data_IF_776399337465
#
_entry.id   IF_776399337465
#
_cell.length_a   1.000
_cell.length_b   1.000
_cell.length_c   1.000
_cell.angle_alpha   90.00
_cell.angle_beta   90.00
_cell.angle_gamma   90.00
#
_symmetry.space_group_name_H-M   'P 1'
#
loop_
_entity.id
_entity.type
_entity.pdbx_description
1 polymer ?
#
# COMPACT_ATOMS: atom_id res chain seq x y z
N UNK A 1 -16.82 0.61 3.47
CA UNK A 1 -15.71 1.10 2.79
C UNK A 1 -16.05 1.32 0.98
N UNK A 2 -15.60 2.13 1.05
CA UNK A 2 -15.81 2.36 -0.62
C UNK A 2 -14.50 2.51 -1.57
N UNK A 3 -14.61 1.75 -2.64
CA UNK A 3 -13.79 1.53 -3.38
C UNK A 3 -13.78 1.84 -4.80
N UNK A 4 -12.61 2.43 -5.70
CA UNK A 4 -12.80 2.94 -6.83
C UNK A 4 -12.12 1.82 -7.23
N UNK A 5 -11.94 1.19 -9.05
CA UNK A 5 -11.40 -0.15 -9.35
C UNK A 5 -11.42 0.75 -10.80
N UNK A 6 -9.97 0.30 -11.23
CA UNK A 6 -9.06 1.09 -12.24
C UNK A 6 -8.29 -0.47 -13.36
N UNK A 7 -8.85 -0.66 -14.26
CA UNK A 7 -8.30 -1.47 -15.33
C UNK A 7 -8.52 -1.19 -16.51
N UNK A 8 -7.54 -1.83 -17.44
CA UNK A 8 -8.15 -1.24 -18.98
C UNK A 8 -8.29 -2.11 -19.47
N UNK A 9 -8.74 -3.33 -18.90
CA UNK A 9 -9.77 -4.39 -19.46
C UNK A 9 -11.19 -4.77 -18.71
N UNK A 10 -11.79 -4.34 -19.74
CA UNK A 10 -13.37 -4.26 -19.56
C UNK A 10 -13.77 -5.54 -18.45
N UNK A 11 -13.13 -6.73 -19.04
CA UNK A 11 -13.45 -8.19 -18.26
C UNK A 11 -13.27 -8.48 -16.41
N UNK A 12 -11.89 -7.75 -17.09
CA UNK A 12 -11.24 -8.05 -15.49
C UNK A 12 -11.83 -7.12 -14.32
N UNK A 13 -12.54 -5.41 -14.95
CA UNK A 13 -12.74 -3.96 -14.46
C UNK A 13 -14.13 -4.61 -13.71
N UNK A 14 -15.21 -5.32 -14.32
CA UNK A 14 -16.23 -5.62 -14.47
C UNK A 14 -16.65 -6.73 -13.43
N UNK A 15 -15.68 -7.99 -13.33
CA UNK A 15 -15.70 -8.97 -13.36
C UNK A 15 -15.22 -8.49 -11.62
N UNK A 16 -14.24 -7.57 -11.04
CA UNK A 16 -13.73 -7.14 -9.58
C UNK A 16 -14.57 -6.14 -9.35
N UNK A 17 -15.84 -5.39 -10.10
CA UNK A 17 -16.93 -4.95 -9.18
C UNK A 17 -18.26 -5.87 -8.84
N UNK A 18 -18.07 -7.10 -9.80
CA UNK A 18 -19.10 -7.82 -9.26
C UNK A 18 -18.74 -8.48 -7.83
N UNK A 19 -17.71 -8.80 -7.78
CA UNK A 19 -16.81 -9.75 -6.60
C UNK A 19 -16.54 -9.00 -6.11
N UNK A 20 -16.05 -7.81 -5.47
CA UNK A 20 -16.11 -6.79 -4.32
C UNK A 20 -17.14 -6.40 -3.88
N UNK A 21 -18.41 -6.32 -5.00
CA UNK A 21 -19.68 -5.47 -4.38
C UNK A 21 -20.56 -6.60 -3.85
N UNK A 22 -20.22 -8.17 -4.17
CA UNK A 22 -20.86 -9.37 -3.38
C UNK A 22 -20.43 -9.21 -1.59
N UNK A 23 -20.02 -8.29 -1.36
CA UNK A 23 -19.51 -8.04 0.26
C UNK A 23 -20.31 -6.89 0.80
N UNK A 24 -20.84 -7.49 1.57
CA UNK A 24 -21.82 -6.30 2.86
C UNK A 24 -21.22 -5.04 3.04
N UNK A 25 -19.84 -5.14 3.27
CA UNK A 25 -19.02 -3.81 4.06
C UNK A 25 -18.59 -3.19 2.80
N UNK A 26 -18.46 -3.65 1.41
CA UNK A 26 -17.57 -2.85 0.08
C UNK A 26 -18.65 -2.03 -0.36
N UNK A 27 -18.28 -1.32 -0.88
CA UNK A 27 -19.13 -0.60 -1.49
C UNK A 27 -18.27 0.12 -3.12
N UNK A 28 -18.63 -0.59 -4.03
CA UNK A 28 -17.83 0.07 -5.54
C UNK A 28 -18.35 1.28 -6.16
N UNK A 29 -17.91 2.86 -5.90
CA UNK A 29 -18.50 3.95 -6.18
C UNK A 29 -17.69 4.34 -7.42
N UNK A 30 -17.17 3.75 -7.73
CA UNK A 30 -16.46 4.09 -9.54
C UNK A 30 -15.69 3.05 -9.97
N UNK A 31 -15.78 3.05 -11.15
CA UNK A 31 -15.39 2.38 -12.15
C UNK A 31 -14.32 3.06 -13.22
N UNK A 32 -13.29 2.63 -13.56
CA UNK A 32 -12.48 3.71 -14.26
C UNK A 32 -11.35 2.73 -15.52
N UNK A 33 -11.60 3.48 -16.75
CA UNK A 33 -10.58 2.75 -17.48
C UNK A 33 -8.82 3.11 -17.91
N UNK A 34 -8.57 3.66 -16.74
CA UNK A 34 -7.20 4.60 -16.82
C UNK A 34 -6.97 4.82 -15.91
N UNK A 35 -6.03 5.55 -14.97
CA UNK A 35 -5.41 6.29 -14.42
C UNK A 35 -6.03 7.90 -13.99
N UNK A 36 -6.11 8.40 -14.83
CA UNK A 36 -6.34 9.65 -14.87
C UNK A 36 -8.02 9.33 -14.85
N UNK A 37 -8.96 8.61 -15.41
CA UNK A 37 -10.52 9.01 -14.79
C UNK A 37 -10.51 8.15 -13.01
N UNK A 38 -9.21 7.04 -12.76
CA UNK A 38 -9.71 6.99 -11.40
C UNK A 38 -9.16 8.20 -10.47
N UNK A 39 -8.25 8.77 -10.75
CA UNK A 39 -7.87 9.77 -9.93
C UNK A 39 -8.94 10.98 -9.82
N UNK A 40 -9.62 11.57 -11.30
CA UNK A 40 -10.96 12.62 -11.40
C UNK A 40 -12.36 11.58 -10.28
N UNK A 41 -12.13 10.51 -10.81
CA UNK A 41 -13.54 9.36 -9.53
C UNK A 41 -13.01 9.88 -7.99
N UNK A 42 -12.00 9.80 -7.42
CA UNK A 42 -11.34 9.77 -6.45
C UNK A 42 -11.37 11.45 -5.72
N UNK A 43 -10.74 11.96 -6.82
CA UNK A 43 -11.66 13.86 -6.47
C UNK A 43 -13.33 14.00 -6.11
N UNK A 44 -13.75 13.00 -7.28
CA UNK A 44 -15.48 13.71 -6.76
C UNK A 44 -15.82 13.10 -6.03
N UNK A 45 -15.78 11.78 -5.77
CA UNK A 45 -15.84 10.84 -4.57
C UNK A 45 -15.63 10.74 -3.74
N UNK A 46 -15.70 10.67 -2.41
CA UNK A 46 -15.20 10.34 -0.92
C UNK A 46 -14.61 8.99 -1.19
N UNK A 47 -13.47 8.38 -1.24
CA UNK A 47 -12.97 7.26 -1.60
C UNK A 47 -12.09 6.52 -0.34
N UNK A 48 -12.50 5.59 -0.06
CA UNK A 48 -11.09 4.92 1.23
C UNK A 48 -10.16 4.49 0.26
N UNK A 49 -10.49 3.56 -0.72
CA UNK A 49 -8.97 2.58 -1.33
C UNK A 49 -9.48 3.02 -2.82
N UNK A 50 -8.54 2.80 -3.85
CA UNK A 50 -8.57 2.95 -4.81
C UNK A 50 -7.88 1.65 -6.20
N UNK A 51 -8.14 0.41 -6.07
CA UNK A 51 -7.55 -0.71 -6.25
C UNK A 51 -7.47 -0.54 -8.13
N UNK A 52 -5.78 -0.20 -8.73
CA UNK A 52 -5.52 0.16 -9.98
C UNK A 52 -4.42 -1.19 -10.30
N UNK A 53 -5.08 -1.20 -11.52
CA UNK A 53 -4.19 -2.06 -11.95
C UNK A 53 -2.91 -0.97 -12.49
N UNK A 54 -1.63 -1.46 -12.95
CA UNK A 54 -0.72 -0.68 -13.28
C UNK A 54 -0.52 -0.27 -14.81
N UNK A 55 -0.56 -1.29 -15.19
CA UNK A 55 -0.72 -1.18 -16.77
C UNK A 55 -2.10 -0.46 -17.42
N UNK A 56 -2.05 0.77 -17.86
CA UNK A 56 -3.09 1.38 -18.00
C UNK A 56 -2.66 2.19 -19.23
N UNK A 57 -3.29 2.74 -20.76
CA UNK A 57 -3.21 3.66 -20.94
C UNK A 57 -3.36 4.88 -20.58
N UNK A 58 -2.80 5.87 -21.18
CA UNK A 58 -2.89 7.64 -20.75
C UNK A 58 -2.00 7.66 -19.35
N UNK A 59 -2.62 6.87 -18.20
CA UNK A 59 -1.74 7.31 -17.20
C UNK A 59 -1.74 5.68 -16.48
N UNK A 60 -0.11 5.38 -15.79
CA UNK A 60 -0.49 4.11 -15.41
C UNK A 60 -0.86 4.54 -13.84
N UNK A 61 -1.42 3.07 -13.36
CA UNK A 61 -1.84 2.61 -11.68
C UNK A 61 -0.53 3.35 -10.55
N UNK A 62 0.72 3.60 -11.16
CA UNK A 62 2.02 4.33 -10.40
C UNK A 62 1.73 5.56 -10.38
N UNK A 63 1.50 6.03 -11.45
CA UNK A 63 1.17 7.56 -11.41
C UNK A 63 0.14 7.89 -11.14
N UNK A 64 -1.22 7.16 -11.14
CA UNK A 64 -2.45 7.33 -10.00
C UNK A 64 -2.06 7.79 -9.19
N UNK A 65 -1.44 6.56 -8.33
CA UNK A 65 -1.92 6.32 -7.22
C UNK A 65 -0.43 6.73 -6.33
N UNK A 66 0.36 7.47 -6.89
CA UNK A 66 1.59 9.28 -7.07
C UNK A 66 0.89 10.21 -6.34
N UNK A 67 -0.60 10.73 -7.35
CA UNK A 67 -1.27 11.58 -7.23
C UNK A 67 -2.15 11.61 -5.71
N UNK A 68 -3.07 10.39 -5.96
CA UNK A 68 -4.22 10.46 -4.90
C UNK A 68 -3.38 10.49 -3.38
N UNK A 69 -1.87 9.69 -3.06
CA UNK A 69 -1.23 10.15 -2.07
C UNK A 69 -0.90 11.28 -1.96
N UNK A 70 -0.48 12.04 -2.93
CA UNK A 70 0.33 13.45 -2.80
C UNK A 70 -1.31 14.36 -2.54
N UNK A 71 -2.35 14.22 -2.97
CA UNK A 71 -3.78 14.78 -2.60
C UNK A 71 -4.35 14.34 -1.53
N UNK A 72 -3.63 13.21 -1.01
CA UNK A 72 -4.21 12.71 0.15
C UNK A 72 -5.98 12.26 0.02
N UNK A 73 -6.33 11.66 -1.10
CA UNK A 73 -7.60 11.28 -1.42
C UNK A 73 -8.22 10.05 -0.95
N UNK A 74 -7.34 8.96 -1.05
CA UNK A 74 -7.67 7.60 -0.87
C UNK A 74 -6.33 6.82 -0.84
N UNK A 75 -6.40 5.64 -0.35
CA UNK A 75 -5.07 4.66 -0.16
C UNK A 75 -5.05 3.62 -1.31
N UNK A 76 -4.17 3.85 -2.23
CA UNK A 76 -4.05 3.40 -3.20
C UNK A 76 -3.05 1.66 -3.46
N UNK A 77 -4.20 0.63 -3.56
CA UNK A 77 -4.00 -0.60 -3.85
C UNK A 77 -3.68 -1.61 -5.22
N UNK A 78 -2.13 -1.85 -5.60
CA UNK A 78 -2.19 -1.93 -7.08
C UNK A 78 -2.28 -3.27 -7.23
N UNK A 79 -2.87 -3.69 -8.21
CA UNK A 79 -3.14 -4.52 -8.92
C UNK A 79 -2.49 -5.08 -10.25
N UNK A 80 -1.41 -6.49 -10.22
CA UNK A 80 -0.38 -6.37 -11.45
C UNK A 80 -0.30 -7.78 -11.95
N UNK A 81 0.19 -8.36 -13.03
CA UNK A 81 0.79 -9.85 -13.16
C UNK A 81 2.25 -9.92 -12.63
N UNK A 82 2.56 -11.07 -12.98
CA UNK A 82 3.32 -11.38 -11.92
C UNK A 82 4.89 -10.67 -12.40
N UNK A 83 5.37 -10.70 -13.60
CA UNK A 83 6.35 -10.18 -14.40
C UNK A 83 7.52 -8.91 -14.07
N UNK A 84 7.55 -8.09 -13.24
CA UNK A 84 7.96 -6.52 -13.13
C UNK A 84 8.42 -6.31 -12.20
N UNK A 85 9.71 -6.33 -11.73
CA UNK A 85 10.94 -6.27 -10.44
C UNK A 85 10.41 -4.53 -10.60
N UNK A 86 10.89 -3.89 -11.75
CA UNK A 86 11.38 -2.85 -12.18
C UNK A 86 9.74 -1.46 -11.71
N UNK A 87 8.79 -2.24 -12.03
CA UNK A 87 7.41 -1.85 -11.16
C UNK A 87 6.77 -1.96 -9.81
N UNK A 88 7.80 -2.61 -9.67
CA UNK A 88 7.87 -2.99 -7.85
C UNK A 88 8.62 -1.86 -7.33
N UNK A 89 9.75 -1.73 -7.65
CA UNK A 89 10.43 -0.68 -7.38
C UNK A 89 9.83 0.90 -6.92
N UNK A 90 9.34 1.26 -8.07
CA UNK A 90 8.69 2.06 -8.44
C UNK A 90 7.02 2.68 -7.52
N UNK A 91 6.50 1.51 -7.38
CA UNK A 91 5.46 1.82 -6.73
C UNK A 91 5.67 1.72 -4.92
N UNK A 92 6.92 1.09 -4.58
CA UNK A 92 7.86 1.40 -3.27
C UNK A 92 8.37 2.57 -2.82
N UNK A 93 8.81 3.43 -4.41
CA UNK A 93 9.66 4.35 -4.02
C UNK A 93 7.77 5.37 -3.58
N UNK A 94 6.76 5.09 -4.43
CA UNK A 94 5.71 6.60 -4.33
C UNK A 94 5.33 5.95 -2.73
N UNK A 95 5.37 5.11 -2.39
CA UNK A 95 4.66 4.95 -0.77
C UNK A 95 3.39 4.57 -0.80
N UNK A 96 2.80 3.13 -1.93
CA UNK A 96 1.51 2.48 -1.96
C UNK A 96 1.16 1.85 -1.10
N UNK A 97 0.14 1.60 -0.37
CA UNK A 97 -0.68 1.32 0.47
C UNK A 97 -0.72 -0.53 0.37
N UNK A 98 -0.50 -0.90 -0.91
CA UNK A 98 -0.18 -2.52 -0.97
C UNK A 98 -0.01 -2.99 -2.78
N UNK A 99 0.21 -3.65 -2.62
CA UNK A 99 0.82 -4.62 -3.71
C UNK A 99 -0.07 -6.25 -4.10
N UNK A 100 -0.98 -6.59 -4.64
CA UNK A 100 -1.30 -7.66 -4.71
C UNK A 100 -1.35 -8.26 -6.29
N UNK A 101 -1.25 -9.54 -6.22
CA UNK A 101 -1.07 -10.19 -7.80
C UNK A 101 -2.56 -10.45 -8.32
N UNK A 102 -3.06 -10.42 -10.12
CA UNK A 102 -4.39 -10.70 -10.52
C UNK A 102 -4.63 -11.88 -10.41
N UNK A 103 -3.75 -13.01 -10.06
CA UNK A 103 -4.11 -14.31 -10.04
C UNK A 103 -4.38 -14.53 -8.23
N UNK A 104 -4.66 -13.77 -7.36
CA UNK A 104 -5.05 -13.61 -5.87
C UNK A 104 -6.03 -14.38 -6.25
N UNK A 105 -6.65 -15.37 -5.04
CA UNK A 105 -7.99 -15.76 -5.28
C UNK A 105 -8.59 -14.43 -3.85
N UNK A 106 -10.13 -14.82 -4.54
CA UNK A 106 -11.35 -13.66 -4.08
C UNK A 106 -10.82 -13.04 -2.77
N UNK A 107 -10.89 -14.36 -1.59
CA UNK A 107 -10.60 -13.95 -0.59
C UNK A 107 -9.69 -13.38 0.09
N UNK A 108 -8.15 -13.66 -0.75
CA UNK A 108 -6.90 -12.63 -0.65
C UNK A 108 -7.37 -11.58 -1.67
N UNK A 109 -7.70 -10.84 -2.36
CA UNK A 109 -8.21 -9.45 -2.43
C UNK A 109 -8.97 -8.75 -1.37
N UNK A 110 -10.12 -9.30 -0.75
CA UNK A 110 -10.92 -8.71 0.66
C UNK A 110 -10.27 -8.48 1.61
N UNK A 111 -9.33 -9.86 1.90
CA UNK A 111 -8.58 -9.40 3.02
C UNK A 111 -7.15 -8.29 3.11
N UNK A 112 -6.64 -8.40 1.52
CA UNK A 112 -6.38 -7.00 1.43
C UNK A 112 -6.70 -5.63 1.13
N UNK A 113 -7.78 -5.81 1.31
CA UNK A 113 -8.50 -4.42 1.19
C UNK A 113 -9.10 -3.75 2.64
N UNK A 114 -9.64 -5.15 3.74
CA UNK A 114 -9.74 -5.09 4.73
C UNK A 114 -8.61 -4.14 5.30
N UNK A 115 -7.08 -4.67 5.47
CA UNK A 115 -5.96 -4.72 5.95
C UNK A 115 -5.57 -3.32 5.17
N UNK A 116 -5.53 -2.74 4.67
CA UNK A 116 -5.33 -1.10 4.05
C UNK A 116 -6.24 -0.27 4.61
N UNK A 117 -7.39 -0.68 4.72
CA UNK A 117 -8.42 -0.27 4.93
C UNK A 117 -7.80 0.34 6.53
N UNK A 118 -7.68 -0.84 7.16
CA UNK A 118 -7.10 -0.46 8.64
C UNK A 118 -6.04 0.13 8.89
N UNK A 119 -5.28 0.70 7.62
CA UNK A 119 -4.01 1.40 8.06
C UNK A 119 -2.60 0.38 7.81
N UNK A 120 -2.96 -1.05 7.93
CA UNK A 120 -2.03 -1.83 6.98
C UNK A 120 -1.10 -1.46 5.93
N UNK A 121 -0.63 -2.63 5.71
CA UNK A 121 0.30 -2.66 4.12
C UNK A 121 -0.02 -4.24 3.42
N UNK A 122 0.20 -4.26 2.48
CA UNK A 122 -0.08 -5.96 1.41
C UNK A 122 0.88 -5.69 0.50
N UNK A 123 1.88 -6.80 1.29
CA UNK A 123 3.07 -7.37 -0.02
C UNK A 123 3.12 -9.02 0.27
N UNK A 124 2.83 -9.28 -1.07
CA UNK A 124 2.92 -10.83 -1.27
C UNK A 124 4.14 -11.12 -1.04
N UNK A 125 4.24 -12.53 -0.57
CA UNK A 125 5.96 -13.36 0.09
C UNK A 125 6.40 -12.91 -1.65
N UNK A 126 6.42 -13.17 -2.35
CA UNK A 126 7.63 -12.94 -3.27
C UNK A 126 8.52 -11.86 -3.99
N UNK A 127 7.14 -10.55 -3.20
CA UNK A 127 7.43 -9.26 -3.41
C UNK A 127 8.35 -8.70 -1.74
N UNK A 128 8.02 -9.59 -0.89
CA UNK A 128 8.78 -9.68 0.26
C UNK A 128 10.11 -10.00 0.40
N UNK A 129 10.32 -11.41 -0.42
CA UNK A 129 11.44 -12.39 -0.82
C UNK A 129 12.80 -11.22 -1.89
N UNK A 130 11.97 -10.61 -2.74
CA UNK A 130 12.70 -9.60 -3.62
C UNK A 130 13.14 -7.97 -2.96
N UNK A 131 12.49 -7.76 -1.57
CA UNK A 131 13.05 -6.60 -0.65
C UNK A 131 14.24 -7.25 0.17
N UNK A 132 14.10 -8.40 0.01
CA UNK A 132 14.62 -8.87 1.45
C UNK A 132 16.46 -9.37 0.72
N UNK A 133 16.12 -9.74 -0.76
CA UNK A 133 17.17 -10.39 -1.43
C UNK A 133 18.13 -8.47 -2.11
N UNK A 134 17.16 -7.59 -2.21
CA UNK A 134 17.85 -6.42 -2.57
C UNK A 134 18.94 -5.69 -0.78
N UNK A 135 17.64 -5.90 0.27
CA UNK A 135 18.60 -5.29 1.63
C UNK A 135 19.98 -6.86 2.00
N UNK A 136 19.77 -7.10 1.32
CA UNK A 136 20.95 -8.07 2.03
C UNK A 136 22.44 -7.49 1.33
N UNK A 137 22.14 -6.99 -0.09
CA UNK A 137 23.37 -6.39 -0.71
C UNK A 137 23.58 -5.47 0.14
N UNK A 138 23.04 -4.38 0.98
CA UNK A 138 23.05 -3.10 1.93
C UNK A 138 23.18 -3.29 3.17
N UNK A 139 23.94 -3.98 3.99
CA UNK A 139 24.11 -3.88 5.47
C UNK A 139 24.85 -2.67 5.94
N UNK A 140 23.86 -1.62 6.24
CA UNK A 140 24.07 -0.35 7.18
C UNK A 140 23.18 -0.12 7.71
N UNK A 141 23.33 0.25 9.01
CA UNK A 141 22.06 0.91 9.69
C UNK A 141 21.73 1.75 9.44
N UNK A 142 20.73 2.25 8.70
CA UNK A 142 20.01 3.83 8.04
C UNK A 142 20.31 4.89 9.26
N UNK A 143 21.30 5.62 9.23
CA UNK A 143 21.35 7.15 9.81
C UNK A 143 20.07 7.59 9.97
N UNK A 144 19.20 7.59 8.89
CA UNK A 144 17.50 8.19 9.39
C UNK A 144 16.60 7.58 10.54
N UNK A 145 17.39 6.26 10.67
CA UNK A 145 16.64 5.70 12.07
C UNK A 145 17.39 5.68 13.53
N UNK A 146 18.54 6.62 13.44
CA UNK A 146 19.18 6.76 14.56
C UNK A 146 18.81 7.82 15.35
N UNK A 147 17.55 8.37 14.76
CA UNK A 147 16.97 9.75 15.84
C UNK A 147 15.43 9.27 16.13
N UNK A 148 15.05 7.83 16.13
CA UNK A 148 14.31 7.11 17.07
C UNK A 148 14.71 6.54 18.00
N UNK A 149 13.80 6.82 19.17
CA UNK A 149 13.75 5.67 20.28
C UNK A 149 13.26 4.36 20.03
N UNK A 150 14.28 3.75 21.20
CA UNK A 150 13.96 1.99 21.19
C UNK A 150 12.35 1.70 20.56
N UNK A 151 11.19 2.22 21.09
CA UNK A 151 10.02 2.05 21.15
C UNK A 151 9.78 2.01 19.72
N UNK A 152 10.24 3.62 19.14
CA UNK A 152 9.73 3.40 17.70
C UNK A 152 10.55 2.78 16.75
N UNK A 153 11.53 2.12 16.97
CA UNK A 153 12.61 0.95 16.19
C UNK A 153 12.01 -0.22 16.31
N UNK A 154 11.05 0.01 17.14
CA UNK A 154 10.24 -1.90 17.36
C UNK A 154 9.04 -1.76 16.19
N UNK A 155 8.75 -0.75 16.72
CA UNK A 155 7.49 -0.49 15.71
C UNK A 155 8.04 -0.19 14.44
N UNK A 156 9.20 0.03 13.61
CA UNK A 156 9.56 0.35 12.94
C UNK A 156 9.66 -1.08 12.21
N UNK A 157 10.36 -1.90 12.95
CA UNK A 157 10.72 -3.28 12.73
C UNK A 157 9.11 -3.87 12.44
N UNK A 158 8.42 -3.88 13.20
CA UNK A 158 7.24 -4.40 12.92
C UNK A 158 6.22 -4.00 11.50
N UNK A 159 6.68 -3.02 11.01
CA UNK A 159 5.81 -2.66 9.75
C UNK A 159 7.02 -2.91 8.91
N UNK A 160 7.98 -3.37 8.69
CA UNK A 160 8.67 -3.54 7.73
C UNK A 160 8.40 -5.42 8.04
N UNK A 161 8.19 -5.91 8.84
CA UNK A 161 7.31 -7.41 8.94
C UNK A 161 5.88 -7.49 8.60
N UNK A 162 5.58 -6.14 8.08
CA UNK A 162 4.44 -6.14 6.93
C UNK A 162 3.06 -6.40 8.31
N UNK A 163 3.89 -5.96 9.58
CA UNK A 163 2.25 -5.96 10.23
C UNK A 163 1.45 -5.08 10.18
N UNK A 164 0.00 -4.96 10.86
CA UNK A 164 -0.82 -4.29 10.63
C UNK A 164 -1.28 -3.11 11.88
N UNK A 165 -1.17 -2.11 11.82
CA UNK A 165 -1.41 -1.15 13.14
C UNK A 165 -2.64 -2.00 14.13
N UNK A 166 -3.51 -2.85 14.08
CA UNK A 166 -3.88 -3.75 15.28
C UNK A 166 -2.96 -5.10 15.65
N UNK A 167 -2.01 -5.44 14.56
CA UNK A 167 -1.04 -6.13 15.13
C UNK A 167 -0.18 -5.89 15.87
N UNK A 168 0.23 -4.72 15.28
CA UNK A 168 1.47 -4.01 16.08
C UNK A 168 0.98 -3.06 17.35
N UNK A 169 -0.06 -2.90 17.19
CA UNK A 169 -0.86 -2.53 18.64
C UNK A 169 -1.00 -3.71 19.75
N UNK A 170 -1.09 -4.64 19.31
CA UNK A 170 -1.54 -6.62 19.94
C UNK A 170 0.11 -6.99 20.66
N UNK A 171 0.90 -6.76 19.89
CA UNK A 171 2.23 -7.03 20.00
C UNK A 171 2.97 -6.30 20.99
N UNK A 172 2.83 -5.05 20.93
CA UNK A 172 3.16 -3.94 21.78
C UNK A 172 2.53 -3.66 23.09
N UNK A 173 1.09 -4.07 23.41
CA UNK A 173 0.26 -3.94 24.12
C UNK A 173 0.21 -2.29 24.14
N UNK A 174 -0.25 -1.84 22.82
CA UNK A 174 -0.38 -0.52 22.70
C UNK A 174 -2.12 -0.63 22.48
N UNK A 175 -2.90 0.66 22.72
CA UNK A 175 -3.87 1.30 21.22
C UNK A 175 -3.39 1.09 20.36
N UNK A 176 -4.66 0.95 19.30
CA UNK A 176 -4.69 1.38 18.10
C UNK A 176 -4.09 2.72 17.41
N UNK A 177 -5.15 3.52 18.21
CA UNK A 177 -4.45 5.10 18.03
C UNK A 177 -3.42 5.50 18.59
N UNK A 178 -2.50 4.71 19.37
CA UNK A 178 -1.36 4.87 20.04
C UNK A 178 0.04 4.36 19.07
N UNK A 179 -0.36 3.31 18.05
CA UNK A 179 0.27 3.11 17.39
C UNK A 179 0.43 4.21 15.65
N UNK A 180 -1.05 4.44 15.94
CA UNK A 180 -0.60 5.94 14.66
C UNK A 180 -0.27 6.88 15.36
N UNK A 181 -0.10 7.44 16.47
CA UNK A 181 0.30 8.46 16.83
C UNK A 181 2.37 8.50 16.71
N UNK A 182 2.43 6.69 17.57
CA UNK A 182 3.71 6.87 16.72
C UNK A 182 4.38 7.11 15.21
N UNK A 183 3.54 6.01 14.59
CA UNK A 183 4.02 6.35 12.65
C UNK A 183 3.99 7.26 13.21
N UNK A 184 2.92 8.38 13.21
CA UNK A 184 2.79 9.94 12.55
C UNK A 184 4.20 10.57 13.04
N UNK A 185 4.92 10.42 14.10
CA UNK A 185 6.08 10.96 14.59
C UNK A 185 7.35 10.60 13.76
N UNK A 186 7.36 8.97 13.65
CA UNK A 186 7.86 8.45 12.91
C UNK A 186 8.32 8.56 11.76
N UNK A 187 7.69 8.90 10.81
CA UNK A 187 7.44 9.82 9.65
C UNK A 187 7.83 11.31 9.98
N UNK A 188 7.30 12.08 10.75
CA UNK A 188 8.29 13.60 10.94
C UNK A 188 9.36 13.43 11.11
N UNK A 189 9.96 12.47 11.98
CA UNK A 189 11.08 12.31 12.57
C UNK A 189 12.30 12.35 11.14
N UNK A 190 12.31 10.88 10.85
CA UNK A 190 12.67 10.53 9.01
C UNK A 190 12.37 11.36 8.02
N UNK A 191 11.54 12.27 7.91
CA UNK A 191 11.21 12.76 7.06
C UNK A 191 10.61 12.20 6.01
N UNK A 192 9.83 10.73 5.92
CA UNK A 192 9.54 10.03 5.20
C UNK A 192 7.40 9.96 5.24
N UNK A 193 7.22 10.00 4.10
CA UNK A 193 5.81 11.16 3.67
C UNK A 193 4.65 9.36 3.86
N UNK A 194 5.15 8.73 3.85
CA UNK A 194 4.29 7.27 4.07
C UNK A 194 4.56 5.90 4.34
N UNK A 195 3.94 4.98 5.28
CA UNK A 195 4.38 3.91 6.05
C UNK A 195 5.29 2.47 5.01
N UNK A 196 5.14 2.93 4.01
CA UNK A 196 5.47 1.77 2.86
C UNK A 196 7.20 2.15 3.08
N UNK A 197 7.54 3.89 2.91
CA UNK A 197 8.51 4.07 2.88
C UNK A 197 9.57 4.00 4.33
N UNK A 198 9.15 3.82 5.17
CA UNK A 198 9.48 3.29 6.93
C UNK A 198 9.88 1.87 6.37
N UNK A 199 8.98 1.26 5.55
CA UNK A 199 9.22 -0.60 5.47
C UNK A 199 10.40 -0.84 4.92
N UNK A 200 10.39 -0.03 3.56
CA UNK A 200 11.19 -0.11 2.34
C UNK A 200 12.87 0.42 3.01
N UNK A 201 12.75 1.37 3.90
CA UNK A 201 13.65 2.50 3.94
C UNK A 201 14.44 1.50 5.37
N UNK A 202 13.62 0.67 5.83
CA UNK A 202 14.53 0.02 7.21
C UNK A 202 14.81 -0.97 6.52
N UNK A 203 14.57 -1.95 5.70
CA UNK A 203 14.96 -2.95 4.78
C UNK A 203 16.19 -2.85 3.76
N UNK A 204 16.35 -1.87 3.51
CA UNK A 204 16.93 -1.60 2.00
C UNK A 204 18.46 -0.56 3.03
N UNK A 205 18.54 -0.22 3.83
CA UNK A 205 19.67 1.01 4.79
C UNK A 205 19.61 2.13 4.01
N UNK A 206 20.92 2.91 4.78
CA UNK A 206 20.71 3.83 3.92
C UNK A 206 21.85 3.81 2.78
N UNK A 207 20.88 4.69 1.52
CA UNK A 207 21.47 4.88 0.50
C UNK A 207 21.98 6.40 0.14
#
# INVERSE_FOLDING_TARGET
MKIIIADDDSIIREGLKMIISSQPDFEVTGIACNGAEAVELCRKYKTDIALLDIRMPVMDGIEAAKIMLEENLCKPLLLTTFDEQELIQRALKVGVSGYILKNTQTDGIFSALRTVYNGGTVFQQDILSYIRDAAVKCYGKSAVFGLLTERELDIVKLIADGCSNAEIAEKLFLSNGTVRNYISVILEKTGLKHRTQIAVRYLKGDE
#
